data_IF_589333656850
#
_entry.id   IF_589333656850
#
_cell.length_a   1.000
_cell.length_b   1.000
_cell.length_c   1.000
_cell.angle_alpha   90.00
_cell.angle_beta   90.00
_cell.angle_gamma   90.00
#
_symmetry.space_group_name_H-M   'P 1'
#
loop_
_entity.id
_entity.type
_entity.pdbx_description
1 polymer ?
#
# COMPACT_ATOMS: atom_id res chain seq x y z
N UNK A 1 -18.80 -7.69 71.09
CA UNK A 1 -18.90 -6.83 70.91
C UNK A 1 -17.61 -6.37 69.79
N UNK A 2 -16.63 -6.60 69.80
CA UNK A 2 -15.32 -6.29 69.74
C UNK A 2 -15.39 -6.90 68.02
N UNK A 3 -15.85 -8.25 67.76
CA UNK A 3 -15.47 -8.74 66.06
C UNK A 3 -16.27 -7.94 65.26
N UNK A 4 -17.28 -7.13 65.88
CA UNK A 4 -18.20 -6.30 64.91
C UNK A 4 -17.35 -5.53 64.23
N UNK A 5 -16.64 -4.50 65.37
CA UNK A 5 -15.78 -3.40 64.89
C UNK A 5 -14.57 -3.76 64.12
N UNK A 6 -14.23 -4.97 64.21
CA UNK A 6 -13.24 -4.83 63.38
C UNK A 6 -13.29 -5.72 62.25
N UNK A 7 -14.63 -6.55 61.70
CA UNK A 7 -15.07 -6.38 60.43
C UNK A 7 -15.50 -5.39 59.38
N UNK A 8 -16.18 -4.23 60.51
CA UNK A 8 -16.69 -2.83 60.21
C UNK A 8 -15.07 -2.19 59.09
N UNK A 9 -14.22 -2.10 60.28
CA UNK A 9 -12.94 -1.54 59.46
C UNK A 9 -12.52 -2.14 58.40
N UNK A 10 -12.17 -3.41 58.21
CA UNK A 10 -11.98 -4.10 57.44
C UNK A 10 -12.33 -4.15 55.93
N UNK A 11 -14.08 -4.17 56.07
CA UNK A 11 -14.90 -3.32 55.47
C UNK A 11 -14.78 -2.18 54.23
N UNK A 12 -14.97 -1.61 55.36
CA UNK A 12 -14.30 0.21 55.24
C UNK A 12 -12.93 0.40 53.95
N UNK A 13 -11.69 -0.18 54.97
CA UNK A 13 -10.59 -0.16 54.16
C UNK A 13 -10.15 -1.31 52.98
N UNK A 14 -11.20 -2.05 52.58
CA UNK A 14 -11.83 -2.78 51.08
C UNK A 14 -12.58 -1.60 50.09
N UNK A 15 -13.00 -1.20 51.11
CA UNK A 15 -14.22 -0.34 50.05
C UNK A 15 -13.62 0.91 49.22
N UNK A 16 -12.44 1.67 50.71
CA UNK A 16 -11.59 2.98 49.90
C UNK A 16 -10.48 2.38 49.22
N UNK A 17 -9.43 1.07 49.39
CA UNK A 17 -9.12 0.50 48.60
C UNK A 17 -9.40 0.36 46.83
N UNK A 18 -10.59 0.03 46.90
CA UNK A 18 -11.56 -0.69 45.43
C UNK A 18 -11.53 1.09 44.55
N UNK A 19 -11.63 1.83 44.84
CA UNK A 19 -11.31 2.92 44.14
C UNK A 19 -9.99 3.17 43.61
N UNK A 20 -8.64 3.35 44.09
CA UNK A 20 -7.38 2.90 43.41
C UNK A 20 -7.29 1.91 42.65
N UNK A 21 -7.49 0.62 43.27
CA UNK A 21 -7.51 -0.59 42.26
C UNK A 21 -8.05 -0.22 40.93
N UNK A 22 -9.34 -0.07 40.62
CA UNK A 22 -10.14 0.15 39.72
C UNK A 22 -9.62 1.33 38.84
N UNK A 23 -8.87 2.57 39.42
CA UNK A 23 -8.04 3.67 39.00
C UNK A 23 -6.98 2.87 38.16
N UNK A 24 -5.82 2.16 38.80
CA UNK A 24 -5.12 1.46 38.43
C UNK A 24 -5.31 0.68 37.50
N UNK A 25 -6.58 -0.41 37.45
CA UNK A 25 -6.48 -1.36 36.33
C UNK A 25 -7.36 -0.80 35.15
N UNK A 26 -7.76 0.38 34.99
CA UNK A 26 -8.73 1.19 33.92
C UNK A 26 -7.27 1.68 32.85
N UNK A 27 -6.38 2.54 34.14
CA UNK A 27 -5.48 3.01 33.32
C UNK A 27 -4.27 1.73 32.58
N UNK A 28 -4.51 0.60 33.44
CA UNK A 28 -3.52 -0.12 32.38
C UNK A 28 -4.29 -0.67 31.58
N UNK A 29 -5.69 -1.08 31.20
CA UNK A 29 -6.78 -1.29 29.83
C UNK A 29 -6.48 -0.43 29.14
N UNK A 30 -6.85 1.28 29.32
CA UNK A 30 -6.60 2.22 28.30
C UNK A 30 -5.08 2.55 27.85
N UNK A 31 -3.93 2.13 28.48
CA UNK A 31 -2.80 1.79 27.70
C UNK A 31 -2.88 0.72 26.99
N UNK A 32 -3.08 -0.59 27.04
CA UNK A 32 -3.32 -1.76 26.63
C UNK A 32 -4.00 -1.40 25.03
N UNK A 33 -5.27 -0.42 25.29
CA UNK A 33 -5.86 -0.27 24.18
C UNK A 33 -5.57 0.41 23.15
N UNK A 34 -4.64 1.34 23.86
CA UNK A 34 -3.43 2.54 22.86
C UNK A 34 -2.13 1.60 22.16
N UNK A 35 -1.92 0.86 22.74
CA UNK A 35 -0.80 0.06 22.36
C UNK A 35 -0.95 -1.06 21.14
N UNK A 36 -2.75 -1.72 21.51
CA UNK A 36 -2.97 -2.79 20.37
C UNK A 36 -3.68 -1.46 19.03
N UNK A 37 -4.30 -0.36 19.64
CA UNK A 37 -4.25 0.43 18.26
C UNK A 37 -3.41 0.50 17.58
N UNK A 38 -2.05 0.99 18.45
CA UNK A 38 -0.72 1.70 17.11
C UNK A 38 -0.60 0.50 16.49
N UNK A 39 -0.34 -0.77 17.14
CA UNK A 39 -0.56 -2.15 16.46
C UNK A 39 -0.82 -2.27 15.40
N UNK A 40 -2.13 -2.44 15.51
CA UNK A 40 -3.01 -2.47 14.48
C UNK A 40 -3.00 -1.60 13.15
N UNK A 41 -3.08 -0.23 13.47
CA UNK A 41 -3.01 0.82 12.60
C UNK A 41 -1.22 0.39 11.68
N UNK A 42 -0.49 0.35 12.19
CA UNK A 42 0.63 -0.47 11.35
C UNK A 42 0.65 -1.47 10.56
N UNK A 43 -0.26 -3.07 10.76
CA UNK A 43 -0.29 -3.56 10.28
C UNK A 43 -1.46 -3.19 9.05
N UNK A 44 -2.32 -2.55 9.14
CA UNK A 44 -2.79 -2.16 8.06
C UNK A 44 -2.30 -0.92 6.95
N UNK A 45 -1.71 -0.46 7.27
CA UNK A 45 -0.73 0.08 6.02
C UNK A 45 0.35 -0.58 5.66
N UNK A 46 0.90 -1.95 6.15
CA UNK A 46 1.41 -2.39 5.92
C UNK A 46 0.90 -3.62 4.76
N UNK A 47 -0.52 -4.10 5.27
CA UNK A 47 -1.38 -4.61 4.71
C UNK A 47 -2.04 -3.87 3.20
N UNK A 48 -2.52 -2.60 3.10
CA UNK A 48 -2.22 -2.04 2.14
C UNK A 48 -1.11 -1.98 1.12
N UNK A 49 -0.01 -1.41 1.59
CA UNK A 49 1.16 -0.88 0.74
C UNK A 49 1.40 -2.48 0.07
N UNK A 50 1.19 -3.79 0.64
CA UNK A 50 1.23 -5.48 0.05
C UNK A 50 0.01 -5.47 -1.03
N UNK A 51 -1.10 -4.66 -0.88
CA UNK A 51 -1.95 -5.00 -1.85
C UNK A 51 -1.65 -4.12 -2.97
N UNK A 52 -1.18 -2.59 -2.68
CA UNK A 52 -0.43 -1.38 -4.25
C UNK A 52 0.23 -2.68 -4.60
N UNK A 53 1.22 -3.04 -3.84
CA UNK A 53 2.51 -3.98 -4.69
C UNK A 53 1.74 -5.01 -5.52
N UNK A 54 1.13 -6.08 -4.84
CA UNK A 54 0.36 -6.92 -5.73
C UNK A 54 -0.22 -6.65 -7.13
N UNK A 55 -1.41 -5.32 -7.02
CA UNK A 55 -1.63 -4.83 -8.07
C UNK A 55 -0.64 -4.33 -9.25
N UNK A 56 -0.27 -3.51 -8.46
CA UNK A 56 1.35 -3.45 -9.61
C UNK A 56 1.97 -4.72 -10.07
N UNK A 57 1.92 -5.96 -9.16
CA UNK A 57 3.30 -6.78 -10.40
C UNK A 57 2.12 -7.30 -10.87
N UNK A 58 0.85 -7.84 -10.90
CA UNK A 58 -0.28 -8.64 -11.08
C UNK A 58 -0.51 -7.90 -12.73
N UNK A 59 -0.47 -6.58 -13.05
CA UNK A 59 -0.30 -5.81 -13.43
C UNK A 59 0.82 -5.95 -14.84
N UNK A 60 1.63 -5.75 -14.72
CA UNK A 60 3.02 -6.06 -15.33
C UNK A 60 2.99 -7.16 -15.91
N UNK A 61 3.18 -8.25 -14.80
CA UNK A 61 3.10 -9.35 -15.39
C UNK A 61 2.09 -9.68 -16.29
N UNK A 62 1.23 -9.33 -16.55
CA UNK A 62 -0.04 -9.36 -17.57
C UNK A 62 0.64 -9.08 -19.41
N UNK A 63 1.39 -7.88 -18.55
CA UNK A 63 1.76 -7.33 -19.89
C UNK A 63 3.36 -8.25 -20.32
N UNK A 64 3.88 -8.78 -19.62
CA UNK A 64 5.08 -9.64 -19.69
C UNK A 64 4.74 -10.82 -20.68
N UNK A 65 2.83 -10.95 -20.20
CA UNK A 65 3.26 -12.28 -21.29
C UNK A 65 2.27 -12.10 -22.40
N UNK A 66 1.36 -11.02 -22.45
CA UNK A 66 0.61 -11.13 -23.42
C UNK A 66 1.02 -10.04 -24.03
N UNK A 67 2.12 -9.49 -24.52
CA UNK A 67 2.52 -8.12 -24.45
C UNK A 67 1.42 -6.94 -25.15
N UNK A 68 0.62 -6.96 -23.95
CA UNK A 68 -0.83 -5.84 -24.26
C UNK A 68 -1.59 -5.37 -22.99
N UNK A 69 -1.55 -3.90 -22.82
CA UNK A 69 -2.10 -3.51 -21.55
C UNK A 69 -3.61 -3.99 -21.64
N UNK A 70 -3.85 -4.65 -20.54
CA UNK A 70 -5.23 -4.68 -20.23
C UNK A 70 -5.87 -3.82 -19.36
N UNK A 71 -6.70 -3.44 -20.21
CA UNK A 71 -7.77 -2.56 -19.95
C UNK A 71 -8.77 -2.57 -18.32
N UNK A 72 -8.54 -3.82 -17.73
CA UNK A 72 -9.27 -3.54 -16.53
C UNK A 72 -8.08 -3.61 -15.45
N UNK A 73 -6.84 -4.56 -15.78
CA UNK A 73 -6.03 -4.59 -14.84
C UNK A 73 -5.31 -2.95 -14.72
N UNK A 74 -5.24 -2.15 -15.79
CA UNK A 74 -4.94 -1.36 -15.36
C UNK A 74 -5.96 0.03 -15.33
N UNK A 75 -7.16 -0.31 -15.17
CA UNK A 75 -8.28 0.22 -14.45
C UNK A 75 -7.72 0.49 -12.32
N UNK A 76 -7.38 -1.22 -12.07
CA UNK A 76 -7.45 -1.54 -10.93
C UNK A 76 -5.66 -0.91 -10.61
N UNK A 77 -5.15 -0.87 -11.35
CA UNK A 77 -3.67 -0.09 -11.27
C UNK A 77 -3.88 1.17 -10.66
N UNK A 78 -5.24 1.94 -11.56
CA UNK A 78 -5.36 3.42 -11.61
C UNK A 78 -5.95 3.86 -9.99
N UNK A 79 -6.28 2.54 -9.61
CA UNK A 79 -7.34 3.02 -8.38
C UNK A 79 -5.85 2.58 -7.22
N UNK A 80 -4.82 1.41 -7.42
CA UNK A 80 -4.14 1.18 -6.81
C UNK A 80 -2.86 2.48 -6.68
N UNK A 81 -2.57 3.08 -7.67
CA UNK A 81 -1.84 4.23 -7.88
C UNK A 81 -2.46 5.52 -6.74
N UNK A 82 -3.56 5.87 -6.93
CA UNK A 82 -4.42 6.63 -6.33
C UNK A 82 -4.26 7.24 -4.68
N UNK A 83 -4.06 5.45 -4.57
CA UNK A 83 -3.60 5.55 -2.80
C UNK A 83 -2.17 5.02 -2.73
N UNK A 84 -1.29 5.09 -3.71
CA UNK A 84 -0.35 4.96 -3.28
C UNK A 84 0.60 6.55 -2.80
N UNK A 85 -0.19 7.41 -3.11
CA UNK A 85 -0.13 8.82 -3.09
C UNK A 85 0.13 8.44 -1.08
N UNK A 86 -0.47 8.30 -0.53
CA UNK A 86 -1.00 7.94 0.98
C UNK A 86 0.11 6.90 1.75
N UNK A 87 0.75 5.92 1.02
CA UNK A 87 1.35 5.10 1.59
C UNK A 87 3.09 4.88 1.51
N UNK A 88 3.29 5.81 -0.10
CA UNK A 88 4.65 5.49 -0.16
C UNK A 88 5.29 7.00 -0.09
N UNK A 89 6.53 6.97 -0.70
CA UNK A 89 7.24 8.29 -0.51
C UNK A 89 7.53 8.65 -2.10
N UNK A 90 7.78 9.58 -2.53
CA UNK A 90 8.12 10.30 -3.29
C UNK A 90 8.69 9.58 -4.75
N UNK A 91 9.81 8.67 -3.93
CA UNK A 91 10.39 7.71 -5.26
C UNK A 91 9.26 6.84 -6.12
N UNK A 92 8.58 5.99 -4.57
CA UNK A 92 7.65 4.76 -5.44
C UNK A 92 6.72 5.72 -6.03
N UNK A 93 5.67 6.80 -5.67
CA UNK A 93 4.51 7.22 -6.25
C UNK A 93 5.32 7.93 -7.93
N UNK A 94 6.25 8.57 -7.95
CA UNK A 94 6.54 8.86 -8.97
C UNK A 94 7.05 8.10 -10.14
N UNK A 95 7.79 6.74 -9.56
CA UNK A 95 8.02 5.74 -10.54
C UNK A 95 6.15 5.43 -10.81
N UNK A 96 5.01 5.04 -10.15
CA UNK A 96 4.22 4.60 -10.20
C UNK A 96 3.86 5.50 -11.44
N UNK A 97 3.53 7.02 -11.16
CA UNK A 97 3.45 7.40 -11.92
C UNK A 97 3.87 7.66 -13.50
N UNK A 98 5.10 7.15 -13.78
CA UNK A 98 5.90 6.65 -14.95
C UNK A 98 5.02 5.21 -15.72
N UNK A 99 5.07 4.21 -14.65
CA UNK A 99 4.28 3.30 -15.32
C UNK A 99 2.93 3.55 -15.39
N UNK A 100 1.85 4.59 -14.92
CA UNK A 100 0.47 5.05 -15.27
C UNK A 100 0.90 5.62 -16.92
N UNK A 101 1.92 6.47 -17.04
CA UNK A 101 2.28 7.08 -17.90
C UNK A 101 2.26 6.32 -19.20
N UNK A 102 3.32 5.41 -19.36
CA UNK A 102 3.47 4.73 -20.09
C UNK A 102 2.25 3.56 -20.84
N UNK A 103 1.46 3.41 -19.72
CA UNK A 103 0.31 2.43 -19.96
C UNK A 103 -0.98 3.39 -20.55
N UNK A 104 -0.86 4.36 -20.54
CA UNK A 104 -1.96 5.32 -20.65
C UNK A 104 -1.55 5.83 -22.28
N UNK A 105 -0.12 5.73 -22.45
CA UNK A 105 0.19 6.29 -23.86
C UNK A 105 -0.01 4.98 -24.67
N UNK A 106 0.03 3.98 -24.18
CA UNK A 106 0.33 2.72 -24.56
C UNK A 106 -1.31 2.41 -25.67
N UNK A 107 -2.48 2.59 -24.33
CA UNK A 107 -3.76 2.07 -24.43
C UNK A 107 -4.44 3.68 -25.66
N UNK A 108 -3.58 4.90 -25.49
CA UNK A 108 -4.04 5.93 -26.72
C UNK A 108 -3.72 5.77 -28.12
N UNK A 109 -2.36 5.22 -28.28
CA UNK A 109 -1.56 4.60 -29.16
C UNK A 109 -2.88 3.86 -29.63
N UNK A 110 -2.60 2.38 -29.24
CA UNK A 110 -3.19 1.57 -30.05
C UNK A 110 -4.56 1.59 -30.32
N UNK A 111 -5.32 2.82 -29.25
CA UNK A 111 -6.84 2.91 -29.72
C UNK A 111 -7.02 3.92 -31.28
N UNK A 112 -5.55 4.97 -31.67
CA UNK A 112 -5.25 5.61 -32.52
C UNK A 112 -5.18 4.21 -34.11
N UNK A 113 -4.42 3.26 -33.88
CA UNK A 113 -4.01 2.79 -34.59
C UNK A 113 -5.05 1.89 -35.10
N UNK A 114 -6.07 1.41 -33.82
CA UNK A 114 -7.16 0.59 -34.21
C UNK A 114 -7.73 1.13 -35.35
N UNK A 115 -7.87 2.46 -35.62
CA UNK A 115 -8.71 2.95 -36.13
C UNK A 115 -9.36 2.88 -37.97
N UNK A 116 -10.22 2.41 -38.50
CA UNK A 116 -10.13 1.99 -39.52
C UNK A 116 -9.04 3.34 -40.79
N UNK A 117 -8.90 2.64 -41.98
CA UNK A 117 -8.24 3.09 -42.84
C UNK A 117 -6.52 3.64 -42.11
N UNK A 118 -6.25 3.92 -40.53
CA UNK A 118 -5.25 4.23 -40.31
C UNK A 118 -3.91 4.00 -40.63
N UNK A 119 -3.93 2.76 -41.38
CA UNK A 119 -2.43 2.36 -42.12
C UNK A 119 -2.07 3.32 -42.96
N UNK A 120 -3.20 3.09 -43.96
CA UNK A 120 -2.95 4.10 -45.26
C UNK A 120 -3.73 5.49 -45.52
N UNK A 121 -3.90 5.60 -44.40
CA UNK A 121 -4.51 7.58 -44.06
C UNK A 121 -3.38 8.13 -43.01
N UNK A 122 -2.43 7.49 -41.81
CA UNK A 122 -1.93 8.26 -40.88
C UNK A 122 -0.41 7.87 -41.47
N UNK A 123 0.11 9.41 -41.84
CA UNK A 123 1.53 9.33 -42.31
C UNK A 123 2.62 8.89 -41.13
N UNK A 124 1.57 8.80 -39.61
CA UNK A 124 2.79 8.32 -38.14
C UNK A 124 2.41 6.84 -38.13
N UNK A 125 1.86 6.41 -38.87
CA UNK A 125 1.13 4.64 -38.57
C UNK A 125 2.51 4.35 -37.77
N UNK A 126 3.36 3.93 -38.83
CA UNK A 126 4.81 3.34 -38.76
C UNK A 126 5.21 3.95 -37.62
N UNK A 127 5.60 5.05 -36.90
CA UNK A 127 5.98 5.78 -35.99
C UNK A 127 5.18 5.43 -34.81
N UNK A 128 3.68 5.09 -34.69
CA UNK A 128 3.08 5.07 -33.67
C UNK A 128 3.47 3.69 -33.29
N UNK A 129 3.65 2.60 -34.37
CA UNK A 129 4.29 1.07 -34.01
C UNK A 129 5.23 0.93 -33.64
N UNK A 130 6.11 1.68 -33.89
CA UNK A 130 7.73 1.78 -32.85
C UNK A 130 7.52 2.18 -31.75
N UNK A 131 6.76 3.38 -31.47
CA UNK A 131 6.49 4.02 -29.76
C UNK A 131 5.46 2.68 -29.12
N UNK A 132 4.78 1.93 -29.94
CA UNK A 132 3.94 1.15 -29.13
C UNK A 132 4.66 -0.05 -28.54
N UNK A 133 5.36 -0.45 -29.01
CA UNK A 133 7.05 -1.30 -28.93
C UNK A 133 7.77 -0.83 -27.68
N UNK A 134 8.12 0.00 -28.09
CA UNK A 134 9.05 0.94 -27.05
C UNK A 134 8.33 0.81 -25.46
N UNK A 135 6.76 0.97 -25.53
CA UNK A 135 6.26 1.22 -24.42
C UNK A 135 6.34 -0.18 -23.76
N UNK A 136 6.05 -1.15 -24.48
CA UNK A 136 5.86 -2.20 -24.01
C UNK A 136 7.34 -2.68 -23.29
N UNK A 137 8.23 -2.46 -23.78
CA UNK A 137 9.85 -2.66 -23.44
C UNK A 137 9.84 -1.70 -22.21
N UNK A 138 8.98 -0.87 -22.05
CA UNK A 138 9.58 0.12 -20.86
C UNK A 138 8.47 -0.34 -19.98
N UNK A 139 7.85 -0.92 -20.17
CA UNK A 139 6.26 -1.57 -18.85
C UNK A 139 7.45 -2.98 -18.57
N UNK A 140 7.69 -3.30 -19.48
CA UNK A 140 8.81 -4.56 -19.06
C UNK A 140 9.70 -4.57 -18.18
N UNK A 141 10.50 -3.88 -18.52
CA UNK A 141 11.86 -3.31 -17.36
C UNK A 141 11.21 -2.70 -16.36
N UNK A 142 9.95 -1.92 -16.36
CA UNK A 142 9.62 -0.97 -15.21
C UNK A 142 9.34 -2.37 -14.07
N UNK A 143 8.70 -3.83 -14.69
CA UNK A 143 8.52 -5.38 -14.29
C UNK A 143 9.89 -5.58 -13.49
N UNK A 144 10.86 -6.08 -14.28
CA UNK A 144 12.34 -5.81 -13.74
C UNK A 144 13.01 -4.77 -12.51
N UNK A 145 12.20 -3.73 -12.19
CA UNK A 145 12.60 -2.96 -11.54
C UNK A 145 11.77 -3.00 -10.42
N UNK A 146 10.84 -3.29 -10.14
CA UNK A 146 9.57 -3.63 -9.49
C UNK A 146 9.85 -3.52 -7.85
N UNK A 147 10.99 -5.17 -7.74
CA UNK A 147 11.07 -5.85 -6.40
C UNK A 147 12.20 -4.12 -5.83
N UNK A 148 12.92 -3.90 -6.57
CA UNK A 148 13.96 -3.04 -6.05
C UNK A 148 13.91 -1.60 -5.37
N UNK A 149 12.38 -1.09 -6.32
CA UNK A 149 11.44 0.28 -5.68
C UNK A 149 10.98 0.17 -4.69
N UNK A 150 10.43 -1.38 -4.71
CA UNK A 150 9.35 -1.43 -3.53
C UNK A 150 9.83 -2.00 -2.21
N UNK A 151 11.37 -2.42 -2.25
CA UNK A 151 11.85 -3.30 -0.77
C UNK A 151 12.19 -2.32 0.07
N UNK A 152 12.63 -0.88 0.09
CA UNK A 152 13.00 0.03 1.00
C UNK A 152 11.97 0.31 1.50
N UNK A 153 10.25 0.92 0.84
CA UNK A 153 9.42 1.25 1.34
C UNK A 153 8.09 0.18 2.16
N UNK A 154 8.50 -1.41 1.41
CA UNK A 154 8.10 -2.45 2.58
C UNK A 154 8.65 -3.12 3.03
N UNK A 155 10.12 -2.71 3.26
CA UNK A 155 10.70 -3.81 4.29
C UNK A 155 11.35 -2.73 5.09
N UNK A 156 10.11 -2.88 6.20
CA UNK A 156 10.70 -2.94 8.30
C UNK A 156 11.61 -3.61 8.61
N UNK A 157 12.41 -4.36 7.88
CA UNK A 157 13.34 -5.20 8.37
C UNK A 157 14.67 -4.68 8.71
N UNK A 158 14.99 -4.29 9.97
CA UNK A 158 16.32 -4.03 10.54
C UNK A 158 16.77 -2.60 10.57
N UNK A 159 16.35 -1.54 10.41
CA UNK A 159 17.41 -0.75 11.26
C UNK A 159 16.99 -0.36 12.89
N UNK A 160 17.46 -1.37 13.54
CA UNK A 160 17.50 -1.38 14.90
C UNK A 160 19.34 -1.43 14.82
N UNK A 161 19.37 0.42 13.99
CA UNK A 161 20.97 0.77 14.30
C UNK A 161 20.66 0.78 16.04
N UNK A 162 21.62 -0.09 16.53
CA UNK A 162 21.78 -0.29 18.05
C UNK A 162 22.21 1.14 18.49
N UNK A 163 21.72 1.79 19.58
CA UNK A 163 22.17 1.93 20.90
C UNK A 163 23.09 1.67 21.37
N UNK A 164 24.17 2.60 20.65
CA UNK A 164 25.44 2.42 21.08
C UNK A 164 26.25 4.42 21.98
#
# INVERSE_FOLDING_TARGET
>A
MESLSTAKQIIDIFSALLSPVIAISVGFIAYQQWKLNVDKEKRESNSNKLKIYMVVKRFLQSVDNKRVVDKKLYEELQESIALADFYFDGIVTDWLFQVDCDASSWLNLTQINSLPNSEKLNPEYARNQEEIERLIDSLQRFHCQLFQVFKDSMMYLKTNKTLK
#
